data_IF_966320166133
#
_entry.id   IF_966320166133
#
_cell.length_a   1.000
_cell.length_b   1.000
_cell.length_c   1.000
_cell.angle_alpha   90.00
_cell.angle_beta   90.00
_cell.angle_gamma   90.00
#
_symmetry.space_group_name_H-M   'P 1'
#
loop_
_entity.id
_entity.type
_entity.pdbx_description
1 polymer ?
#
# COMPACT_ATOMS: atom_id res chain seq x y z
N UNK A 1 6.41 -13.11 6.19
CA UNK A 1 6.77 -12.51 7.32
C UNK A 1 5.87 -12.70 7.83
N UNK A 2 4.15 -12.55 7.52
CA UNK A 2 2.55 -12.86 8.23
C UNK A 2 2.87 -13.68 8.97
N UNK A 3 3.16 -15.19 8.92
CA UNK A 3 3.05 -16.38 9.74
C UNK A 3 4.29 -16.22 11.04
N UNK A 4 5.04 -15.68 11.04
CA UNK A 4 5.71 -15.45 12.46
C UNK A 4 5.13 -14.38 13.02
N UNK A 5 4.89 -13.26 12.89
CA UNK A 5 3.90 -12.79 13.25
C UNK A 5 2.75 -13.08 13.68
N UNK A 6 1.95 -14.00 13.05
CA UNK A 6 0.98 -14.71 13.66
C UNK A 6 1.04 -15.63 15.01
N UNK A 7 2.18 -16.44 14.71
CA UNK A 7 2.63 -16.96 15.71
C UNK A 7 2.69 -16.77 17.31
N UNK A 8 3.14 -15.44 17.05
CA UNK A 8 3.95 -14.47 18.09
C UNK A 8 2.83 -13.98 18.88
N UNK A 9 2.00 -13.62 17.88
CA UNK A 9 0.67 -12.71 18.53
C UNK A 9 -0.26 -13.85 19.18
N UNK A 10 -0.46 -15.06 18.21
CA UNK A 10 -1.05 -16.27 19.07
C UNK A 10 -0.63 -16.70 20.62
N UNK A 11 0.77 -16.86 19.62
CA UNK A 11 1.28 -17.39 21.46
C UNK A 11 0.96 -16.65 22.98
N UNK A 12 1.24 -14.95 22.52
CA UNK A 12 0.64 -13.91 23.12
C UNK A 12 -0.42 -13.91 23.96
N UNK A 13 -1.59 -14.35 22.72
CA UNK A 13 -3.37 -14.06 22.88
C UNK A 13 -3.13 -14.90 24.20
N UNK A 14 -3.09 -16.52 23.78
CA UNK A 14 -3.18 -17.84 24.75
C UNK A 14 -2.85 -17.33 25.83
N UNK A 15 -1.13 -17.21 26.33
CA UNK A 15 -0.36 -16.82 27.17
C UNK A 15 -1.06 -15.52 28.34
N UNK A 16 -1.21 -14.37 27.82
CA UNK A 16 -1.51 -13.33 28.51
C UNK A 16 -2.80 -12.92 28.11
N UNK A 17 -3.81 -12.74 27.04
CA UNK A 17 -4.67 -12.23 27.16
C UNK A 17 -6.01 -13.09 27.59
N UNK A 18 -5.88 -14.41 27.05
CA UNK A 18 -7.29 -15.17 27.54
C UNK A 18 -7.18 -14.98 29.15
N UNK A 19 -5.82 -15.66 30.05
CA UNK A 19 -6.08 -15.80 30.93
C UNK A 19 -6.44 -14.26 32.32
N UNK A 20 -6.36 -12.95 31.47
CA UNK A 20 -7.03 -11.75 32.00
C UNK A 20 -7.73 -11.26 31.36
N UNK A 21 -9.17 -11.80 30.41
CA UNK A 21 -9.80 -11.51 29.53
C UNK A 21 -11.01 -10.74 30.11
N UNK A 22 -11.31 -11.02 31.32
CA UNK A 22 -12.03 -10.51 32.73
C UNK A 22 -11.46 -8.78 32.52
N UNK A 23 -10.58 -8.69 32.82
CA UNK A 23 -9.14 -7.42 33.48
C UNK A 23 -9.36 -6.14 31.83
N UNK A 24 -9.03 -6.85 30.89
CA UNK A 24 -8.68 -6.48 29.36
C UNK A 24 -9.95 -6.45 28.78
N UNK A 25 -10.75 -6.93 28.71
CA UNK A 25 -11.66 -7.32 27.40
C UNK A 25 -13.03 -6.76 28.24
N UNK A 26 -13.69 -7.90 29.24
CA UNK A 26 -14.89 -7.98 29.64
C UNK A 26 -15.09 -6.67 30.72
N UNK A 27 -14.39 -6.04 31.20
CA UNK A 27 -14.47 -5.22 32.26
C UNK A 27 -14.52 -3.61 31.68
N UNK A 28 -14.10 -3.15 30.72
CA UNK A 28 -13.66 -2.23 29.52
C UNK A 28 -14.81 -2.32 28.83
N UNK A 29 -15.24 -3.15 28.32
CA UNK A 29 -16.92 -3.67 27.60
C UNK A 29 -18.01 -3.15 28.57
N UNK A 30 -18.56 -3.72 29.24
CA UNK A 30 -18.95 -3.24 30.63
C UNK A 30 -19.19 -2.03 31.29
N UNK A 31 -18.20 -1.55 31.28
CA UNK A 31 -18.00 0.46 31.23
C UNK A 31 -18.44 0.92 30.35
N UNK A 32 -17.98 0.76 28.78
CA UNK A 32 -18.48 1.34 28.12
C UNK A 32 -19.94 0.70 27.01
N UNK A 33 -21.03 0.31 27.69
CA UNK A 33 -21.94 -0.39 27.48
C UNK A 33 -21.78 -0.84 26.07
N UNK A 34 -20.40 -1.91 25.53
CA UNK A 34 -20.56 -2.10 24.47
C UNK A 34 -20.65 -3.88 24.09
N UNK A 35 -21.51 -4.04 23.24
CA UNK A 35 -22.04 -5.56 23.52
C UNK A 35 -21.15 -6.20 22.52
N UNK A 36 -20.82 -7.73 23.06
CA UNK A 36 -20.39 -8.62 22.40
C UNK A 36 -20.02 -8.57 20.71
N UNK A 37 -21.14 -8.48 20.33
CA UNK A 37 -21.61 -7.87 18.67
C UNK A 37 -20.54 -6.83 18.74
N UNK A 38 -20.55 -5.73 18.98
CA UNK A 38 -19.94 -4.77 18.50
C UNK A 38 -18.09 -5.04 18.16
N UNK A 39 -17.62 -5.85 19.59
CA UNK A 39 -16.32 -6.19 19.35
C UNK A 39 -16.18 -7.24 18.21
N UNK A 40 -16.79 -8.22 18.17
CA UNK A 40 -17.16 -8.97 17.17
C UNK A 40 -17.28 -8.02 15.21
N UNK A 41 -17.89 -6.87 15.48
CA UNK A 41 -17.79 -6.11 14.01
C UNK A 41 -16.50 -5.29 13.79
N UNK A 42 -16.17 -4.86 14.83
CA UNK A 42 -15.27 -4.26 14.95
C UNK A 42 -13.59 -5.24 14.26
N UNK A 43 -13.75 -6.50 14.92
CA UNK A 43 -12.64 -7.51 14.51
C UNK A 43 -13.05 -7.81 13.08
N UNK A 44 -14.29 -8.05 12.66
CA UNK A 44 -14.58 -7.99 11.33
C UNK A 44 -14.39 -7.33 10.33
N UNK A 45 -14.36 -5.54 10.79
CA UNK A 45 -13.91 -4.26 10.27
C UNK A 45 -12.56 -4.77 9.16
N UNK A 46 -11.81 -4.62 10.56
CA UNK A 46 -10.72 -4.65 10.71
C UNK A 46 -9.88 -6.38 9.77
N UNK A 47 -10.64 -7.34 9.89
CA UNK A 47 -10.25 -8.50 8.91
C UNK A 47 -10.42 -8.31 7.64
N UNK A 48 -11.51 -7.73 7.15
CA UNK A 48 -12.02 -7.42 5.99
C UNK A 48 -10.71 -5.87 5.36
N UNK A 49 -10.75 -5.37 6.17
CA UNK A 49 -9.77 -4.31 5.91
C UNK A 49 -8.25 -4.61 5.48
N UNK A 50 -7.86 -5.82 6.57
CA UNK A 50 -6.41 -6.57 6.17
C UNK A 50 -6.69 -7.35 4.79
N UNK A 51 -7.94 -8.00 4.70
CA UNK A 51 -7.71 -8.70 3.20
C UNK A 51 -7.67 -7.68 2.32
N UNK A 52 -8.36 -6.60 1.78
CA UNK A 52 -9.04 -5.53 1.22
C UNK A 52 -7.16 -5.25 0.69
N UNK A 53 -6.42 -4.54 2.03
CA UNK A 53 -5.16 -4.20 1.76
C UNK A 53 -4.20 -5.58 1.54
N UNK A 54 -4.46 -7.13 1.46
CA UNK A 54 -3.24 -8.03 0.96
C UNK A 54 -3.75 -8.35 -0.37
N UNK A 55 -5.24 -8.19 -1.20
CA UNK A 55 -5.68 -8.68 -2.09
C UNK A 55 -5.13 -7.04 -3.15
N UNK A 56 -5.39 -5.90 -2.48
CA UNK A 56 -4.32 -4.45 -3.56
C UNK A 56 -3.12 -4.73 -3.78
N UNK A 57 -2.49 -5.62 -2.74
CA UNK A 57 -1.06 -5.92 -2.62
C UNK A 57 -0.78 -6.86 -4.21
N UNK A 58 -1.37 -7.69 -3.95
CA UNK A 58 -1.30 -8.97 -4.78
C UNK A 58 -1.56 -8.48 -6.37
N UNK A 59 -2.93 -7.98 -6.47
CA UNK A 59 -3.19 -7.35 -7.78
C UNK A 59 -2.52 -6.33 -8.11
N UNK A 60 -1.26 -5.84 -7.15
CA UNK A 60 -0.48 -4.40 -7.61
C UNK A 60 1.29 -5.43 -8.13
N UNK A 61 1.45 -6.32 -7.51
CA UNK A 61 2.28 -7.04 -7.98
C UNK A 61 2.15 -7.95 -9.11
N UNK A 62 0.87 -8.51 -9.29
CA UNK A 62 0.43 -9.58 -11.03
C UNK A 62 0.13 -8.10 -12.43
N UNK A 63 -0.23 -6.70 -11.98
CA UNK A 63 -0.49 -6.40 -13.42
C UNK A 63 0.54 -4.99 -13.29
N UNK A 64 1.82 -4.67 -12.86
CA UNK A 64 2.53 -3.75 -13.16
C UNK A 64 4.27 -4.41 -13.03
N UNK A 65 5.04 -4.08 -14.64
CA UNK A 65 6.30 -4.65 -14.46
C UNK A 65 7.20 -3.85 -13.46
N UNK A 66 7.89 -4.61 -12.89
CA UNK A 66 8.44 -4.22 -11.53
C UNK A 66 7.60 -3.76 -10.76
N UNK A 67 6.68 -4.40 -9.89
CA UNK A 67 6.13 -4.48 -8.75
C UNK A 67 6.82 -4.42 -7.93
N UNK A 68 7.69 -4.97 -7.22
CA UNK A 68 8.56 -4.67 -6.11
C UNK A 68 8.82 -3.20 -5.42
N UNK A 69 9.32 -2.47 -5.96
CA UNK A 69 10.00 -0.73 -6.16
C UNK A 69 8.38 -0.42 -5.73
N UNK A 70 7.26 -0.66 -6.25
CA UNK A 70 5.91 0.14 -6.32
C UNK A 70 5.23 -0.42 -5.34
N UNK A 71 5.22 -1.76 -4.80
CA UNK A 71 4.46 -2.27 -3.32
C UNK A 71 5.53 -1.46 -2.10
N UNK A 72 6.95 -1.09 -2.12
CA UNK A 72 7.85 -0.79 -1.63
C UNK A 72 7.23 0.84 -0.99
N UNK A 73 6.87 1.46 -2.06
CA UNK A 73 6.86 3.14 -2.09
C UNK A 73 5.18 3.44 -1.29
N UNK A 74 4.11 2.00 -2.06
CA UNK A 74 2.64 2.16 -1.72
C UNK A 74 2.76 1.90 0.05
N UNK A 75 3.85 0.65 0.41
CA UNK A 75 3.82 0.48 2.02
C UNK A 75 4.59 1.73 2.42
N UNK A 76 5.56 2.40 2.41
CA UNK A 76 6.01 4.03 2.74
C UNK A 76 4.88 4.79 2.79
N UNK A 77 4.07 4.97 1.77
CA UNK A 77 2.87 6.46 1.81
C UNK A 77 1.79 5.60 2.57
N UNK A 78 1.72 4.95 2.87
CA UNK A 78 0.24 4.24 3.87
C UNK A 78 0.89 4.68 5.43
N UNK A 79 2.42 4.47 5.61
CA UNK A 79 2.55 4.74 6.73
C UNK A 79 2.97 6.48 7.03
N UNK A 80 2.77 7.13 6.07
CA UNK A 80 2.90 8.41 6.05
C UNK A 80 2.10 8.95 6.13
N UNK A 81 1.07 8.39 5.74
CA UNK A 81 -0.63 9.11 5.74
C UNK A 81 -1.27 8.85 7.09
N UNK A 82 -0.92 7.27 7.69
CA UNK A 82 -1.43 7.13 8.99
C UNK A 82 -0.96 7.59 9.88
N UNK A 83 0.82 8.24 9.77
CA UNK A 83 1.19 9.04 11.01
C UNK A 83 0.82 10.65 10.50
N UNK A 84 0.66 10.83 9.78
CA UNK A 84 0.02 12.55 9.15
C UNK A 84 -1.30 12.74 9.90
N UNK A 85 -2.25 11.66 9.33
CA UNK A 85 -3.68 11.41 9.91
C UNK A 85 -3.93 11.37 11.08
N UNK A 86 -3.46 10.68 12.00
CA UNK A 86 -2.79 10.34 13.19
C UNK A 86 -2.38 12.03 14.27
N UNK A 87 -1.82 12.55 13.36
CA UNK A 87 -0.86 13.95 13.93
C UNK A 87 -2.54 14.66 13.95
N UNK A 88 -3.14 15.13 12.99
CA UNK A 88 -4.42 15.84 12.71
C UNK A 88 -4.99 15.44 13.78
N UNK A 89 -5.46 14.46 13.94
CA UNK A 89 -6.57 13.70 14.92
C UNK A 89 -6.36 13.90 16.13
N UNK A 90 -5.37 13.28 16.46
CA UNK A 90 -4.61 13.78 17.87
C UNK A 90 -3.68 14.35 18.67
N UNK A 91 -3.79 15.56 17.86
CA UNK A 91 -2.94 16.99 18.81
C UNK A 91 -3.81 17.73 18.91
N UNK A 92 -3.51 17.84 20.92
CA UNK A 92 -3.91 18.07 21.45
C UNK A 92 -4.85 17.30 22.49
N UNK A 93 -5.77 16.06 21.90
CA UNK A 93 -6.87 15.38 22.54
C UNK A 93 -6.27 14.43 23.73
N UNK A 94 -5.19 13.68 22.94
CA UNK A 94 -5.26 12.08 24.19
C UNK A 94 -3.35 11.80 23.90
N UNK A 95 -2.53 12.63 23.59
CA UNK A 95 -1.45 12.42 23.31
C UNK A 95 -0.32 13.28 23.69
N UNK A 96 -0.16 14.62 24.59
CA UNK A 96 0.34 15.23 24.29
C UNK A 96 1.40 16.42 23.25
N UNK A 97 2.25 16.86 22.91
CA UNK A 97 2.58 18.09 22.27
C UNK A 97 3.68 17.16 21.57
N UNK A 98 4.13 16.03 22.16
CA UNK A 98 4.70 14.76 21.30
C UNK A 98 4.10 14.13 19.70
N UNK A 99 2.79 14.31 20.44
CA UNK A 99 1.94 14.20 19.19
C UNK A 99 1.28 15.53 18.14
N UNK A 100 1.51 16.00 18.29
CA UNK A 100 1.83 17.42 17.72
C UNK A 100 2.73 17.71 16.53
N UNK A 101 2.44 18.33 15.50
CA UNK A 101 2.71 18.29 13.94
C UNK A 101 4.41 19.51 14.43
N UNK A 102 5.43 18.36 14.69
CA UNK A 102 6.80 19.15 14.38
C UNK A 102 7.77 19.04 13.61
N UNK A 103 8.21 20.24 13.21
CA UNK A 103 9.09 20.63 11.99
C UNK A 103 10.15 19.70 11.22
N UNK A 104 10.49 18.68 12.13
CA UNK A 104 10.92 17.40 11.38
C UNK A 104 9.97 16.41 10.83
N UNK A 105 8.54 16.09 11.38
CA UNK A 105 7.19 15.48 11.02
C UNK A 105 7.16 15.79 9.37
N UNK A 106 7.01 17.56 9.25
CA UNK A 106 7.05 18.18 8.21
C UNK A 106 7.99 18.03 7.30
N UNK A 107 9.30 17.67 7.68
CA UNK A 107 10.59 17.81 6.21
C UNK A 107 10.19 16.08 5.98
N UNK A 108 9.87 15.60 6.68
CA UNK A 108 9.91 13.99 6.32
C UNK A 108 8.56 13.54 5.32
N UNK A 109 7.44 14.23 5.23
CA UNK A 109 6.30 14.13 4.97
C UNK A 109 6.58 14.83 3.30
N UNK A 110 7.25 15.80 3.45
CA UNK A 110 7.71 16.90 1.94
C UNK A 110 8.40 15.57 1.29
N UNK A 111 9.46 15.24 1.89
CA UNK A 111 10.57 13.83 0.85
C UNK A 111 9.69 13.01 0.82
N UNK A 112 8.66 12.60 1.66
CA UNK A 112 8.27 11.34 1.00
C UNK A 112 6.97 11.68 -0.41
N UNK A 113 6.36 12.41 0.00
CA UNK A 113 5.93 13.05 -1.44
C UNK A 113 6.26 13.05 -2.57
N UNK A 114 7.16 14.04 -2.06
CA UNK A 114 8.10 14.20 -3.69
C UNK A 114 8.59 12.82 -4.15
N UNK A 115 9.24 11.88 -3.29
CA UNK A 115 9.14 10.69 -3.85
C UNK A 115 8.50 9.88 -4.56
N UNK A 116 7.46 9.51 -3.99
CA UNK A 116 5.97 9.52 -4.85
C UNK A 116 5.45 10.24 -6.01
N UNK A 117 5.75 11.45 -6.15
CA UNK A 117 4.95 12.05 -7.41
C UNK A 117 6.68 11.78 -8.72
N UNK A 118 7.42 12.11 -8.11
CA UNK A 118 8.65 11.52 -8.45
C UNK A 118 8.54 10.53 -9.78
N UNK A 119 8.29 9.27 -8.90
CA UNK A 119 8.19 7.79 -8.59
C UNK A 119 7.04 7.58 -10.15
N UNK A 120 6.06 8.37 -9.87
CA UNK A 120 4.38 8.22 -10.49
C UNK A 120 5.46 8.73 -12.00
N UNK A 121 6.02 10.24 -11.87
CA UNK A 121 6.23 10.86 -13.30
C UNK A 121 6.84 9.86 -13.73
N UNK A 122 8.07 8.99 -13.26
CA UNK A 122 8.98 8.33 -13.91
C UNK A 122 8.76 7.12 -14.71
N UNK A 123 7.59 6.82 -13.90
CA UNK A 123 6.62 5.02 -14.37
C UNK A 123 5.63 5.22 -15.40
N UNK A 124 5.39 6.26 -15.42
CA UNK A 124 4.43 7.12 -16.63
C UNK A 124 5.58 7.46 -18.12
N UNK A 125 6.65 7.74 -17.39
CA UNK A 125 7.32 8.63 -18.59
C UNK A 125 7.96 6.90 -19.33
N UNK A 126 8.77 6.03 -18.48
CA UNK A 126 8.94 4.59 -19.13
C UNK A 126 7.99 4.00 -19.63
N UNK A 127 6.35 3.72 -19.47
CA UNK A 127 5.36 3.30 -20.12
C UNK A 127 4.85 4.10 -21.35
N UNK A 128 5.20 5.29 -21.36
CA UNK A 128 5.34 6.04 -22.67
C UNK A 128 6.03 5.44 -24.13
N UNK A 129 7.42 5.18 -23.38
CA UNK A 129 8.30 5.55 -24.50
C UNK A 129 8.62 3.68 -24.53
N UNK A 130 8.02 2.87 -24.17
CA UNK A 130 7.86 1.36 -24.06
C UNK A 130 6.35 1.26 -25.02
N UNK A 131 5.64 2.53 -25.04
CA UNK A 131 4.36 2.56 -26.20
C UNK A 131 4.89 2.83 -27.65
N UNK A 132 5.64 3.65 -27.17
CA UNK A 132 6.12 4.44 -28.85
C UNK A 132 6.98 3.79 -29.27
N UNK A 133 8.21 2.96 -28.08
CA UNK A 133 8.81 2.04 -29.18
C UNK A 133 7.89 0.41 -29.65
N UNK A 134 6.60 0.55 -29.39
CA UNK A 134 6.07 -1.28 -29.58
C UNK A 134 5.23 -0.48 -30.48
N UNK A 135 4.67 0.81 -30.84
CA UNK A 135 4.40 1.83 -31.94
C UNK A 135 5.34 1.80 -33.15
N UNK A 136 6.59 2.13 -32.77
CA UNK A 136 7.24 2.19 -34.05
C UNK A 136 8.24 0.64 -34.34
N UNK A 137 8.45 -0.69 -33.82
CA UNK A 137 8.10 -2.12 -34.29
C UNK A 137 7.14 -2.60 -34.86
N UNK A 138 5.77 -2.56 -34.62
CA UNK A 138 4.73 -2.50 -35.23
C UNK A 138 4.90 -2.12 -36.46
N UNK A 139 4.87 -0.53 -36.81
CA UNK A 139 5.00 0.24 -37.91
C UNK A 139 6.53 -0.42 -39.09
N UNK A 140 7.22 -0.90 -38.64
CA UNK A 140 8.91 -1.19 -39.16
C UNK A 140 8.49 -2.39 -39.64
N UNK A 141 7.55 -3.21 -39.18
CA UNK A 141 7.33 -4.44 -39.58
C UNK A 141 6.19 -4.32 -41.17
N UNK A 142 5.60 -2.88 -40.90
CA UNK A 142 4.68 -2.71 -41.97
C UNK A 142 4.99 -2.19 -43.24
N UNK A 143 6.41 -2.03 -43.52
CA UNK A 143 7.50 -1.51 -44.61
C UNK A 143 8.42 -2.19 -45.28
N UNK A 144 8.14 -3.37 -45.82
CA UNK A 144 8.92 -3.76 -47.13
C UNK A 144 7.91 -3.04 -48.09
N UNK A 145 8.42 -2.20 -48.60
CA UNK A 145 8.40 -1.45 -49.78
C UNK A 145 8.38 -2.33 -50.94
N UNK A 146 7.75 -2.92 -51.83
CA UNK A 146 7.86 -3.79 -52.66
C UNK A 146 8.39 -2.80 -54.11
N UNK A 147 9.47 -2.99 -53.98
CA UNK A 147 10.06 -1.47 -55.28
C UNK A 147 10.78 -2.10 -56.14
N UNK A 148 10.75 -2.35 -56.87
CA UNK A 148 11.43 -2.90 -58.53
C UNK A 148 12.43 -3.81 -58.40
N UNK A 149 12.30 -4.50 -59.83
CA UNK A 149 13.21 -4.76 -60.48
C UNK A 149 12.49 -5.62 -61.34
N UNK A 150 11.99 -5.37 -62.67
CA UNK A 150 12.27 -6.31 -64.05
C UNK A 150 13.91 -6.92 -64.20
N UNK A 151 13.29 -8.32 -64.54
CA UNK A 151 14.52 -8.47 -65.77
C UNK A 151 13.42 -8.86 -67.17
N UNK A 152 14.37 -8.68 -67.95
CA UNK A 152 13.60 -9.60 -69.37
C UNK A 152 14.76 -10.55 -69.09
N UNK A 153 14.17 -11.97 -69.56
CA UNK A 153 14.95 -12.74 -70.01
C UNK A 153 13.92 -13.32 -70.97
N UNK A 154 14.64 -13.49 -72.46
CA UNK A 154 14.43 -14.12 -73.54
C UNK A 154 13.01 -14.97 -74.11
#
# INVERSE_FOLDING_TARGET
QGIVATIILAVWQIAYTIPRFQELVAAPMAEAGSSYWDALLILGLIGAANLVHALSFFHTLAHFPGGAVSAGIMKGLQAVLVFFLTSLIFCGKTGGEEMCFTSLKFASLIVVVSGVVLYGVATEAKRRQVSVSAMIGARGFKRIPDVDSEPECV
#
